data_IF_753993369382
#
_entry.id   IF_753993369382
#
_cell.length_a   1.000
_cell.length_b   1.000
_cell.length_c   1.000
_cell.angle_alpha   90.00
_cell.angle_beta   90.00
_cell.angle_gamma   90.00
#
_symmetry.space_group_name_H-M   'P 1'
#
loop_
_entity.id
_entity.type
_entity.pdbx_description
1 polymer ?
#
# COMPACT_ATOMS: atom_id res chain seq x y z
N UNK A 1 -29.56 41.91 -4.09
CA UNK A 1 -30.53 42.97 -3.25
C UNK A 1 -32.10 42.45 -3.74
N UNK A 2 -32.97 42.09 -3.68
CA UNK A 2 -34.26 42.11 -4.86
C UNK A 2 -35.06 43.25 -3.98
N UNK A 3 -35.60 43.92 -5.18
CA UNK A 3 -35.83 45.10 -4.43
C UNK A 3 -35.47 45.66 -3.94
N UNK A 4 -36.42 46.27 -2.98
CA UNK A 4 -35.91 46.70 -1.20
C UNK A 4 -35.42 45.91 -0.02
N UNK A 5 -35.29 44.97 -0.40
CA UNK A 5 -34.26 43.71 0.52
C UNK A 5 -33.03 42.98 0.28
N UNK A 6 -32.57 43.47 1.13
CA UNK A 6 -30.79 43.21 0.86
C UNK A 6 -30.47 41.64 1.37
N UNK A 7 -30.73 40.84 1.06
CA UNK A 7 -30.46 38.92 1.89
C UNK A 7 -28.67 39.03 2.22
N UNK A 8 -28.62 38.57 3.20
CA UNK A 8 -27.32 38.69 3.47
C UNK A 8 -26.99 36.60 3.24
N UNK A 9 -26.13 36.10 2.20
CA UNK A 9 -25.83 35.21 1.93
C UNK A 9 -24.62 34.00 2.83
N UNK A 10 -23.72 35.29 3.94
CA UNK A 10 -22.57 34.87 4.02
C UNK A 10 -22.50 33.71 5.20
N UNK A 11 -23.25 33.53 5.77
CA UNK A 11 -23.21 31.91 6.51
C UNK A 11 -23.84 30.72 5.42
N UNK A 12 -24.65 31.14 4.53
CA UNK A 12 -24.58 29.85 3.84
C UNK A 12 -23.51 29.61 2.67
N UNK A 13 -22.91 31.11 2.18
CA UNK A 13 -21.16 30.75 1.61
C UNK A 13 -20.59 30.14 2.70
N UNK A 14 -20.31 30.39 4.08
CA UNK A 14 -19.74 29.49 4.83
C UNK A 14 -19.67 28.36 4.68
N UNK A 15 -20.75 28.16 4.81
CA UNK A 15 -21.52 26.15 5.30
C UNK A 15 -21.43 25.71 4.43
N UNK A 16 -21.34 26.21 2.88
CA UNK A 16 -21.13 25.07 1.66
C UNK A 16 -19.24 24.97 1.80
N UNK A 17 -18.52 26.34 1.42
CA UNK A 17 -17.30 26.21 1.71
C UNK A 17 -16.47 25.39 2.67
N UNK A 18 -17.21 25.37 4.18
CA UNK A 18 -16.49 24.23 5.31
C UNK A 18 -17.42 23.07 4.65
N UNK A 19 -18.58 22.76 4.35
CA UNK A 19 -18.88 20.97 3.35
C UNK A 19 -17.97 21.14 2.77
N UNK A 20 -17.21 21.49 1.68
CA UNK A 20 -16.40 21.44 0.25
C UNK A 20 -15.16 20.99 1.08
N UNK A 21 -14.51 21.75 2.35
CA UNK A 21 -13.50 21.47 2.73
C UNK A 21 -13.52 20.45 3.56
N UNK A 22 -14.33 20.01 4.36
CA UNK A 22 -14.62 18.69 4.84
C UNK A 22 -14.57 17.28 4.24
N UNK A 23 -15.62 17.60 3.11
CA UNK A 23 -15.22 16.52 2.06
C UNK A 23 -14.05 16.30 0.88
N UNK A 24 -13.30 17.01 0.81
CA UNK A 24 -11.84 16.91 0.62
C UNK A 24 -10.89 16.62 1.82
N UNK A 25 -10.64 16.56 3.00
CA UNK A 25 -10.34 16.17 3.82
C UNK A 25 -10.46 14.60 4.22
N UNK A 26 -11.94 14.20 4.19
CA UNK A 26 -12.38 12.79 4.15
C UNK A 26 -11.97 12.29 2.88
N UNK A 27 -11.87 12.71 1.65
CA UNK A 27 -11.46 12.11 0.50
C UNK A 27 -9.88 11.57 0.98
N UNK A 28 -9.01 12.61 1.28
CA UNK A 28 -7.59 12.29 1.41
C UNK A 28 -7.04 11.22 2.53
N UNK A 29 -7.92 11.43 3.52
CA UNK A 29 -7.94 10.44 5.05
C UNK A 29 -8.83 9.10 3.91
N UNK A 30 -9.38 8.66 3.01
CA UNK A 30 -10.19 7.27 2.27
C UNK A 30 -8.72 7.02 1.75
N UNK A 31 -7.88 7.58 0.83
CA UNK A 31 -6.91 7.87 0.50
C UNK A 31 -5.86 6.79 0.91
N UNK A 32 -5.20 7.59 2.10
CA UNK A 32 -4.78 7.33 3.40
C UNK A 32 -5.15 5.81 3.78
N UNK A 33 -6.24 5.39 3.81
CA UNK A 33 -6.35 3.87 4.59
C UNK A 33 -6.20 3.33 3.22
N UNK A 34 -6.50 3.42 2.07
CA UNK A 34 -6.72 2.72 0.89
C UNK A 34 -4.93 2.59 0.80
N UNK A 35 -4.24 3.59 0.89
CA UNK A 35 -2.14 3.37 0.70
C UNK A 35 -1.92 2.16 1.90
N UNK A 36 -2.11 2.26 3.10
CA UNK A 36 -2.40 1.03 4.69
C UNK A 36 -2.78 -0.05 4.24
N UNK A 37 -3.52 -0.34 3.65
CA UNK A 37 -4.53 -1.65 2.96
C UNK A 37 -3.66 -2.42 1.99
N UNK A 38 -3.41 -1.21 0.74
CA UNK A 38 -2.49 -2.09 -0.37
C UNK A 38 -1.15 -2.36 0.21
N UNK A 39 0.00 -1.84 1.16
CA UNK A 39 0.57 -2.04 1.77
C UNK A 39 0.88 -3.51 2.81
N UNK A 40 -0.14 -3.28 3.03
CA UNK A 40 -0.53 -4.09 3.91
C UNK A 40 -0.46 -5.58 3.30
N UNK A 41 -1.80 -5.82 2.73
CA UNK A 41 -1.72 -7.37 1.42
C UNK A 41 -0.86 -7.32 0.37
N UNK A 42 -0.24 -6.41 0.37
CA UNK A 42 1.35 -6.58 -0.40
C UNK A 42 2.41 -7.37 0.44
N UNK A 43 2.69 -6.57 1.27
CA UNK A 43 3.69 -7.20 2.50
C UNK A 43 3.21 -8.64 2.90
N UNK A 44 2.39 -8.88 3.19
CA UNK A 44 1.44 -10.44 3.55
C UNK A 44 1.67 -11.53 2.25
N UNK A 45 1.62 -11.05 1.32
CA UNK A 45 1.81 -11.89 -0.07
C UNK A 45 3.34 -12.08 -0.22
N UNK A 46 4.07 -11.12 0.23
CA UNK A 46 5.55 -11.24 0.54
C UNK A 46 5.71 -12.69 2.09
N UNK A 47 5.20 -12.48 2.65
CA UNK A 47 5.47 -13.13 3.83
C UNK A 47 4.85 -14.71 4.06
N UNK A 48 4.07 -14.71 2.84
CA UNK A 48 3.29 -15.59 2.21
C UNK A 48 4.50 -16.74 1.50
N UNK A 49 4.98 -16.29 0.35
CA UNK A 49 6.08 -16.52 -0.53
C UNK A 49 7.38 -17.62 0.59
N UNK A 50 7.36 -16.17 1.24
CA UNK A 50 8.45 -16.37 2.35
C UNK A 50 8.33 -17.34 3.03
N UNK A 51 7.37 -17.73 3.71
CA UNK A 51 7.01 -18.85 4.56
C UNK A 51 7.07 -20.41 3.64
N UNK A 52 6.73 -20.48 2.42
CA UNK A 52 6.58 -21.54 1.56
C UNK A 52 7.98 -21.85 1.05
N UNK A 53 9.28 -21.06 1.06
CA UNK A 53 10.64 -21.12 0.92
C UNK A 53 10.75 -21.95 1.92
N UNK A 54 10.40 -21.02 3.14
CA UNK A 54 11.33 -21.96 4.53
C UNK A 54 10.94 -22.96 4.63
N UNK A 55 9.82 -23.43 4.23
CA UNK A 55 8.97 -24.86 4.71
C UNK A 55 10.18 -26.13 4.50
N UNK A 56 10.57 -26.62 5.47
CA UNK A 56 10.90 -27.56 5.57
C UNK A 56 10.46 -29.08 5.12
N UNK A 57 10.63 -29.59 4.01
CA UNK A 57 10.44 -30.67 3.57
C UNK A 57 10.04 -32.18 4.52
N UNK A 58 9.04 -32.36 4.28
CA UNK A 58 9.11 -34.01 4.91
C UNK A 58 9.46 -35.07 4.21
N UNK A 59 9.12 -34.91 2.91
CA UNK A 59 9.26 -36.30 1.78
C UNK A 59 9.30 -35.49 0.54
N UNK A 60 10.33 -36.67 -0.55
CA UNK A 60 10.81 -36.31 -1.60
C UNK A 60 9.57 -35.17 -2.67
N UNK A 61 8.10 -35.86 -2.53
CA UNK A 61 7.07 -35.08 -3.41
C UNK A 61 7.01 -33.25 -2.70
N UNK A 62 7.16 -33.18 -1.04
CA UNK A 62 7.17 -31.82 -1.02
C UNK A 62 7.99 -31.11 -1.13
N UNK A 63 9.62 -31.64 -1.30
CA UNK A 63 10.92 -31.55 -1.43
C UNK A 63 10.65 -31.02 -3.58
N UNK A 64 10.24 -32.15 -4.06
CA UNK A 64 9.95 -31.43 -5.68
C UNK A 64 9.12 -30.16 -5.88
N UNK A 65 8.25 -30.14 -4.83
CA UNK A 65 6.93 -28.99 -4.92
C UNK A 65 7.51 -27.67 -4.88
N UNK A 66 8.43 -27.22 -3.86
CA UNK A 66 9.52 -26.38 -3.09
C UNK A 66 9.97 -25.33 -4.41
N UNK A 67 10.80 -26.92 -4.99
CA UNK A 67 11.57 -26.46 -5.89
C UNK A 67 11.23 -25.73 -7.30
N UNK A 68 9.86 -26.81 -8.00
CA UNK A 68 9.03 -25.97 -8.22
C UNK A 68 8.43 -24.32 -8.15
N UNK A 69 8.01 -24.31 -7.13
CA UNK A 69 7.39 -23.24 -6.26
C UNK A 69 8.69 -22.27 -6.32
N UNK A 70 10.32 -22.26 -5.97
CA UNK A 70 11.29 -21.24 -6.18
C UNK A 70 11.34 -21.14 -7.72
N UNK A 71 11.07 -22.19 -8.76
CA UNK A 71 11.33 -21.73 -10.34
C UNK A 71 10.52 -20.53 -10.69
N UNK A 72 8.95 -20.81 -9.88
CA UNK A 72 8.15 -19.92 -10.19
C UNK A 72 8.14 -18.20 -9.29
N UNK A 73 8.56 -18.59 -8.42
CA UNK A 73 8.76 -16.93 -7.33
C UNK A 73 9.04 -15.86 -7.95
N UNK A 74 10.26 -15.72 -8.75
CA UNK A 74 10.74 -14.53 -9.83
C UNK A 74 9.76 -13.90 -10.51
N UNK A 75 8.93 -14.74 -11.15
CA UNK A 75 7.09 -14.49 -11.53
C UNK A 75 6.57 -13.55 -11.02
N UNK A 76 6.29 -14.48 -9.47
CA UNK A 76 5.55 -13.67 -8.83
C UNK A 76 5.89 -12.53 -8.07
N UNK A 77 6.80 -12.38 -7.79
CA UNK A 77 7.85 -11.31 -7.61
C UNK A 77 7.97 -9.88 -8.72
N UNK A 78 7.88 -10.40 -9.80
CA UNK A 78 7.80 -8.74 -10.92
C UNK A 78 6.37 -8.83 -11.07
N UNK A 79 5.26 -9.16 -10.46
CA UNK A 79 3.89 -8.86 -10.35
C UNK A 79 3.52 -8.56 -8.83
N UNK A 80 4.39 -8.90 -7.93
CA UNK A 80 4.42 -7.99 -6.62
C UNK A 80 4.91 -6.60 -6.92
N UNK A 81 6.01 -6.47 -7.60
CA UNK A 81 6.85 -5.34 -7.91
C UNK A 81 5.72 -4.30 -8.60
N UNK A 82 4.99 -4.57 -9.54
CA UNK A 82 3.88 -3.90 -10.22
C UNK A 82 2.95 -3.69 -9.15
N UNK A 83 2.41 -3.95 -7.71
CA UNK A 83 1.61 -3.84 -7.02
C UNK A 83 2.35 -2.38 -5.93
N UNK A 84 3.74 -2.81 -5.74
CA UNK A 84 4.59 -1.77 -4.92
C UNK A 84 4.50 -0.87 -5.68
N UNK A 85 4.50 -0.47 -6.98
CA UNK A 85 4.59 0.88 -7.57
C UNK A 85 3.11 1.24 -7.61
N UNK A 86 2.12 0.61 -7.62
CA UNK A 86 1.07 1.41 -7.42
C UNK A 86 0.63 1.70 -6.16
N UNK A 87 1.26 1.49 -5.41
CA UNK A 87 1.37 1.89 -4.03
C UNK A 87 1.81 2.79 -3.81
N UNK A 88 3.38 2.95 -4.03
CA UNK A 88 4.17 3.73 -4.16
C UNK A 88 3.65 5.32 -4.88
N UNK A 89 2.85 5.32 -5.96
CA UNK A 89 2.00 5.78 -7.05
C UNK A 89 1.40 6.63 -5.36
N UNK A 90 0.25 5.35 -4.86
CA UNK A 90 -0.66 6.74 -4.01
C UNK A 90 -0.33 7.35 -2.85
N UNK A 91 1.42 7.16 -2.19
CA UNK A 91 1.74 7.23 -1.25
C UNK A 91 2.77 8.75 -2.20
N UNK A 92 2.65 9.24 -2.97
CA UNK A 92 3.33 10.23 -3.77
C UNK A 92 2.14 11.34 -3.99
N UNK A 93 0.95 10.45 -4.75
CA UNK A 93 -0.22 11.73 -4.25
C UNK A 93 -0.72 11.85 -2.72
N UNK A 94 -0.64 11.72 -2.31
CA UNK A 94 -0.88 12.06 -0.20
C UNK A 94 0.18 12.82 0.03
N UNK A 95 1.51 12.82 -0.47
CA UNK A 95 2.27 14.00 -0.35
C UNK A 95 2.46 15.01 -1.31
N UNK A 96 1.69 14.98 -2.48
CA UNK A 96 1.03 16.10 -3.43
C UNK A 96 -0.02 16.53 -2.65
N UNK A 97 -0.81 16.32 -1.41
CA UNK A 97 -1.72 16.99 -0.75
C UNK A 97 -1.39 17.35 0.68
N UNK A 98 -0.12 17.27 0.84
CA UNK A 98 0.99 17.74 1.80
C UNK A 98 0.17 16.48 3.31
N UNK A 99 -0.27 15.49 3.01
CA UNK A 99 -0.94 14.37 3.99
C UNK A 99 0.04 14.02 4.59
N UNK A 100 0.09 13.90 6.12
CA UNK A 100 0.78 13.11 6.93
C UNK A 100 0.34 11.97 7.32
N UNK A 101 1.03 11.47 7.66
CA UNK A 101 0.45 10.14 8.23
C UNK A 101 0.68 10.63 9.92
N UNK A 102 -0.65 10.06 10.61
CA UNK A 102 -0.61 10.16 12.61
C UNK A 102 0.81 9.27 12.65
N UNK A 103 1.02 8.19 12.50
CA UNK A 103 2.04 7.39 12.79
C UNK A 103 3.42 7.12 12.46
N UNK A 104 4.44 7.41 12.87
CA UNK A 104 5.75 7.08 11.84
C UNK A 104 5.54 5.88 10.93
N UNK A 105 4.95 4.52 12.18
CA UNK A 105 4.84 3.11 11.45
C UNK A 105 4.67 2.78 10.06
N UNK A 106 3.75 4.39 9.59
CA UNK A 106 3.33 4.15 8.40
C UNK A 106 4.23 4.41 6.88
N UNK A 107 5.21 5.18 7.84
CA UNK A 107 6.51 5.27 6.43
C UNK A 107 7.63 4.13 6.54
N UNK A 108 7.44 3.48 7.54
CA UNK A 108 8.20 2.05 8.20
C UNK A 108 7.93 1.30 6.92
N UNK A 109 6.44 0.90 6.84
CA UNK A 109 5.80 0.03 6.34
C UNK A 109 5.67 0.20 4.89
N UNK A 110 6.32 1.75 3.86
CA UNK A 110 6.20 1.84 2.81
C UNK A 110 7.63 1.13 2.23
N UNK A 111 8.51 1.76 3.52
CA UNK A 111 10.55 1.72 3.26
C UNK A 111 10.56 -0.11 3.32
N UNK A 112 9.92 -0.65 4.51
CA UNK A 112 9.68 -2.13 4.52
C UNK A 112 9.02 -2.83 3.35
N UNK A 113 8.34 -2.20 2.47
CA UNK A 113 7.69 -3.07 1.01
C UNK A 113 8.47 -2.57 -0.05
N UNK A 114 9.14 -1.42 -0.43
CA UNK A 114 10.13 -1.59 -1.11
C UNK A 114 11.18 -2.60 -1.05
N UNK A 115 11.65 -3.04 0.27
CA UNK A 115 12.56 -3.96 0.57
C UNK A 115 12.33 -5.15 0.14
N UNK A 116 11.02 -5.64 0.27
CA UNK A 116 11.07 -6.56 0.39
C UNK A 116 10.95 -7.70 -0.71
N UNK A 117 10.65 -7.44 -2.05
CA UNK A 117 11.36 -7.97 -2.87
C UNK A 117 12.79 -8.68 -3.18
N UNK A 118 14.01 -7.81 -2.66
CA UNK A 118 15.78 -7.97 -2.41
C UNK A 118 15.60 -9.00 -1.51
N UNK A 119 14.38 -8.96 -0.66
CA UNK A 119 14.27 -10.06 0.97
C UNK A 119 14.66 -11.29 0.52
N UNK A 120 13.32 -11.66 -0.26
CA UNK A 120 12.47 -12.67 -1.04
C UNK A 120 13.50 -13.24 -1.87
N UNK A 121 14.22 -12.86 -2.97
CA UNK A 121 15.67 -12.86 -3.78
C UNK A 121 16.81 -13.40 -2.76
N UNK A 122 17.21 -12.60 -1.64
CA UNK A 122 18.32 -13.01 -1.10
C UNK A 122 17.91 -14.40 -0.05
N UNK A 123 16.88 -14.84 0.08
CA UNK A 123 16.39 -15.95 0.96
C UNK A 123 16.53 -17.19 0.26
N UNK A 124 16.23 -17.03 -1.64
CA UNK A 124 15.61 -18.20 -2.51
C UNK A 124 17.28 -18.70 -2.61
N UNK A 125 18.16 -17.69 -3.00
CA UNK A 125 19.61 -17.75 -2.91
C UNK A 125 20.40 -18.68 -1.82
N UNK A 126 19.88 -18.07 -0.61
CA UNK A 126 20.49 -18.89 0.35
C UNK A 126 20.32 -20.41 0.60
N UNK A 127 19.01 -20.90 -0.08
CA UNK A 127 18.53 -22.04 -0.20
C UNK A 127 18.96 -22.99 -1.25
N UNK A 128 19.72 -22.07 -2.23
CA UNK A 128 20.48 -22.62 -3.83
C UNK A 128 22.01 -23.27 -3.11
N UNK A 129 22.42 -22.65 -2.01
CA UNK A 129 23.92 -22.69 -1.36
C UNK A 129 24.16 -24.13 -0.54
#
# INVERSE_FOLDING_TARGET
>A
VVSMFKVNCKEIRNALADKHAKIARDMIELIAKMAKQKANDTTQAFENINLQIEANPKDIEELSAIKDLMASVPNEIEKLNGRINECMNIYNTLNEFQYTFPEDDDYDKQWKLLGSPQDTLNKIDKHKT
#
